data_IF_196954116894
#
_entry.id   IF_196954116894
#
_cell.length_a   1.000
_cell.length_b   1.000
_cell.length_c   1.000
_cell.angle_alpha   90.00
_cell.angle_beta   90.00
_cell.angle_gamma   90.00
#
_symmetry.space_group_name_H-M   'P 1'
#
loop_
_entity.id
_entity.type
_entity.pdbx_description
1 polymer ?
#
# COMPACT_ATOMS: atom_id res chain seq x y z
N UNK A 1 16.73 10.93 -21.78
CA UNK A 1 15.94 11.66 -20.35
C UNK A 1 14.63 10.52 -19.77
N UNK A 2 15.35 9.52 -18.50
CA UNK A 2 15.36 8.55 -17.89
C UNK A 2 14.33 9.54 -16.87
N UNK A 3 12.89 9.63 -17.26
CA UNK A 3 11.83 10.47 -16.19
C UNK A 3 11.21 9.57 -15.75
N UNK A 4 12.40 9.76 -14.22
CA UNK A 4 11.59 9.21 -13.04
C UNK A 4 10.65 9.85 -12.13
N UNK A 5 9.25 9.35 -13.24
CA UNK A 5 7.95 10.41 -12.13
C UNK A 5 7.86 9.63 -10.80
N UNK A 6 7.81 10.29 -9.85
CA UNK A 6 7.60 9.95 -8.65
C UNK A 6 6.36 8.41 -8.41
N UNK A 7 5.96 7.75 -7.69
CA UNK A 7 5.08 6.79 -7.14
C UNK A 7 4.08 7.89 -6.67
N UNK A 8 4.29 8.94 -6.01
CA UNK A 8 3.17 9.41 -5.51
C UNK A 8 2.80 10.35 -6.27
N UNK A 9 3.50 11.24 -7.66
CA UNK A 9 2.42 11.85 -8.70
C UNK A 9 1.96 10.98 -9.45
N UNK A 10 2.23 9.86 -10.16
CA UNK A 10 1.30 8.75 -10.30
C UNK A 10 0.53 8.50 -10.20
N UNK A 11 0.28 8.74 -8.54
CA UNK A 11 -1.78 8.43 -7.73
C UNK A 11 -2.21 9.32 -8.18
N UNK A 12 -1.27 10.87 -7.68
CA UNK A 12 -2.26 12.40 -7.47
C UNK A 12 -2.51 12.46 -9.10
N UNK A 13 -2.04 12.25 -10.05
CA UNK A 13 -2.24 12.54 -11.70
C UNK A 13 -3.02 11.06 -12.50
N UNK A 14 -3.57 10.35 -11.36
CA UNK A 14 -4.29 9.11 -11.62
C UNK A 14 -5.25 9.17 -11.30
N UNK A 15 -6.53 8.16 -11.80
CA UNK A 15 -7.67 7.90 -11.39
C UNK A 15 -8.42 6.82 -9.96
N UNK A 16 -6.84 6.71 -9.55
CA UNK A 16 -6.80 6.08 -7.95
C UNK A 16 -7.17 6.98 -6.97
N UNK A 17 -6.94 7.98 -7.28
CA UNK A 17 -8.14 8.82 -5.48
C UNK A 17 -9.64 9.32 -6.06
N UNK A 18 -9.45 9.17 -7.14
CA UNK A 18 -11.02 9.31 -7.82
C UNK A 18 -12.21 7.94 -7.64
N UNK A 19 -11.68 7.18 -7.33
CA UNK A 19 -12.17 5.54 -7.12
C UNK A 19 -12.25 5.55 -5.47
N UNK A 20 -11.88 6.19 -4.77
CA UNK A 20 -11.96 6.01 -2.94
C UNK A 20 -13.07 6.82 -2.45
N UNK A 21 -13.65 5.59 -1.70
CA UNK A 21 -14.85 6.13 -1.33
C UNK A 21 -14.34 6.19 0.44
N UNK A 22 -15.20 7.47 1.04
CA UNK A 22 -14.58 7.73 2.80
C UNK A 22 -15.08 6.33 3.10
N UNK A 23 -13.90 5.84 4.41
CA UNK A 23 -13.58 5.77 5.23
C UNK A 23 -12.51 3.93 4.30
N UNK A 24 -12.41 4.26 3.22
CA UNK A 24 -11.72 3.12 2.80
C UNK A 24 -10.13 3.41 3.31
N UNK A 25 -9.38 1.59 3.44
CA UNK A 25 -8.06 1.38 3.93
C UNK A 25 -7.14 1.03 2.51
N UNK A 26 -6.10 2.33 2.59
CA UNK A 26 -4.99 2.23 1.35
C UNK A 26 -3.63 1.61 1.79
N UNK A 27 -3.46 0.49 1.65
CA UNK A 27 -2.10 -0.07 1.54
C UNK A 27 -1.05 0.81 1.46
N UNK A 28 0.19 0.80 1.73
CA UNK A 28 1.14 1.54 0.79
C UNK A 28 2.47 1.04 1.13
N UNK A 29 3.25 1.15 0.36
CA UNK A 29 5.30 0.93 0.99
C UNK A 29 5.31 1.59 1.60
N UNK A 30 5.98 1.88 2.70
CA UNK A 30 6.71 2.53 3.71
C UNK A 30 7.80 3.17 2.83
N UNK A 31 7.36 4.90 2.87
CA UNK A 31 8.22 5.82 1.58
C UNK A 31 7.43 6.63 1.06
N UNK A 32 5.85 6.13 0.96
CA UNK A 32 5.21 6.40 -0.23
C UNK A 32 4.28 7.38 0.29
N UNK A 33 4.39 8.87 0.49
CA UNK A 33 4.14 9.84 1.22
C UNK A 33 2.73 10.04 0.42
N UNK A 34 1.56 9.64 0.73
CA UNK A 34 0.13 10.29 0.14
C UNK A 34 -1.13 10.16 1.12
N UNK A 35 -0.36 10.16 2.64
CA UNK A 35 -1.43 10.45 3.59
C UNK A 35 -2.10 11.60 3.45
N UNK A 36 -1.69 12.69 3.04
CA UNK A 36 -2.39 13.89 3.13
C UNK A 36 -3.64 13.64 1.56
N UNK A 37 -3.23 13.26 0.59
CA UNK A 37 -4.30 13.32 -0.49
C UNK A 37 -4.75 12.09 -1.01
N UNK A 38 -4.79 11.09 0.33
CA UNK A 38 -5.96 10.04 0.80
C UNK A 38 -7.36 10.69 1.86
N UNK A 39 -6.14 11.56 2.77
CA UNK A 39 -6.77 12.02 3.79
C UNK A 39 -8.17 13.02 3.27
N UNK A 40 -7.53 13.67 2.17
CA UNK A 40 -9.02 14.70 1.52
C UNK A 40 -10.31 13.70 1.54
N UNK A 41 -10.43 12.53 1.01
CA UNK A 41 -11.33 11.85 0.49
C UNK A 41 -11.59 10.73 2.11
N UNK A 42 -11.42 11.33 3.29
CA UNK A 42 -11.49 10.57 4.37
C UNK A 42 -11.35 8.98 4.44
N UNK A 43 -9.91 9.00 3.79
CA UNK A 43 -9.28 7.14 3.75
C UNK A 43 -8.25 7.44 4.43
N UNK A 44 -7.50 6.44 4.80
CA UNK A 44 -7.10 6.25 6.02
C UNK A 44 -5.73 4.95 5.24
N UNK A 45 -4.78 5.29 5.26
CA UNK A 45 -3.29 4.60 4.91
C UNK A 45 -2.78 3.85 5.97
N UNK A 46 -2.50 2.73 5.68
CA UNK A 46 -2.24 1.67 6.75
C UNK A 46 -0.19 1.03 6.08
N UNK A 47 0.33 1.71 6.70
CA UNK A 47 1.68 1.26 6.33
C UNK A 47 2.24 -0.24 6.97
N UNK A 48 2.41 -1.86 6.21
CA UNK A 48 2.45 -2.99 6.74
C UNK A 48 3.57 -2.55 7.38
N UNK A 49 3.26 -3.00 8.94
CA UNK A 49 4.53 -2.79 9.90
C UNK A 49 5.61 -4.25 10.13
N UNK A 50 7.22 -3.94 9.47
CA UNK A 50 8.25 -4.59 9.84
C UNK A 50 8.26 -5.08 11.12
N UNK A 51 7.45 -6.56 11.19
CA UNK A 51 7.53 -7.24 12.94
C UNK A 51 9.27 -7.21 13.48
N UNK A 52 10.35 -7.01 12.25
CA UNK A 52 11.94 -7.35 12.77
C UNK A 52 12.27 -6.17 14.05
N UNK A 53 11.80 -6.70 15.15
CA UNK A 53 12.83 -6.20 16.06
C UNK A 53 11.71 -5.14 17.41
N UNK A 54 10.81 -5.17 17.29
CA UNK A 54 9.82 -4.63 18.17
C UNK A 54 9.65 -5.44 19.99
N UNK A 55 10.02 -5.37 20.17
CA UNK A 55 10.10 -5.57 21.81
C UNK A 55 8.82 -6.41 22.38
N UNK A 56 7.51 -5.99 22.25
CA UNK A 56 6.15 -6.48 22.32
C UNK A 56 5.22 -5.46 22.08
N UNK A 57 4.24 -6.56 20.95
CA UNK A 57 3.56 -5.85 20.27
C UNK A 57 2.37 -6.48 21.31
N UNK A 58 1.03 -5.60 21.43
CA UNK A 58 -0.46 -6.24 21.95
C UNK A 58 -0.66 -7.06 21.93
N UNK A 59 -1.74 -7.98 21.99
CA UNK A 59 -2.49 -9.26 21.38
C UNK A 59 -3.23 -8.47 19.81
N UNK A 60 -3.60 -7.45 20.70
CA UNK A 60 -4.35 -6.88 19.14
C UNK A 60 -3.78 -6.12 17.90
N UNK A 61 -2.80 -5.24 18.49
CA UNK A 61 -2.12 -5.01 17.46
C UNK A 61 -0.90 -6.13 16.78
N UNK A 62 -0.59 -7.24 17.13
CA UNK A 62 -0.49 -8.32 16.55
C UNK A 62 -1.67 -9.03 15.48
N UNK A 63 -2.30 -9.02 15.84
CA UNK A 63 -3.63 -9.57 14.93
C UNK A 63 -3.59 -8.40 13.99
N UNK A 64 -4.37 -7.42 13.96
CA UNK A 64 -4.17 -6.23 13.14
C UNK A 64 -2.70 -6.13 12.11
N UNK A 65 -1.69 -6.51 12.95
CA UNK A 65 -0.14 -6.43 11.62
C UNK A 65 -0.81 -8.11 11.12
N UNK A 66 -0.94 -8.73 11.69
CA UNK A 66 -1.01 -10.11 10.75
C UNK A 66 -1.83 -10.12 9.39
N UNK A 67 -3.16 -9.36 10.35
CA UNK A 67 -4.34 -9.21 8.62
C UNK A 67 -3.90 -8.76 7.67
N UNK A 68 -2.66 -7.30 7.95
CA UNK A 68 -2.31 -6.05 7.22
C UNK A 68 -1.22 -7.26 6.54
N UNK A 69 -0.30 -8.15 7.24
CA UNK A 69 0.66 -8.41 6.29
C UNK A 69 0.24 -9.65 5.47
N UNK A 70 -1.17 -10.35 5.89
CA UNK A 70 -1.78 -11.67 4.88
C UNK A 70 -2.27 -10.98 3.58
N UNK A 71 -3.02 -9.58 3.46
CA UNK A 71 -2.90 -8.71 2.71
C UNK A 71 -1.64 -8.12 1.85
N UNK A 72 -0.63 -8.03 2.13
CA UNK A 72 -0.07 -7.59 1.60
C UNK A 72 0.88 -9.12 0.81
N UNK A 73 1.30 -10.24 1.55
CA UNK A 73 1.58 -11.01 0.69
C UNK A 73 0.25 -11.61 -0.61
N UNK A 74 -1.37 -11.83 -0.40
CA UNK A 74 -1.94 -11.87 -1.27
C UNK A 74 -1.88 -10.75 -2.36
N UNK A 75 -1.69 -9.74 -2.33
CA UNK A 75 -1.39 -8.44 -3.06
C UNK A 75 -0.34 -8.78 -3.97
N UNK A 76 1.09 -9.34 -3.39
CA UNK A 76 1.95 -9.57 -3.42
C UNK A 76 2.20 -10.52 -5.04
N UNK A 77 1.63 -11.75 -4.41
CA UNK A 77 1.44 -12.83 -5.41
C UNK A 77 0.69 -12.43 -6.54
N UNK A 78 -0.54 -11.70 -6.66
CA UNK A 78 -1.60 -11.46 -7.06
C UNK A 78 -0.75 -10.27 -8.76
N UNK A 79 0.04 -9.80 -8.11
CA UNK A 79 0.96 -8.94 -8.83
C UNK A 79 2.15 -9.48 -9.68
N UNK A 80 2.73 -10.70 -8.70
CA UNK A 80 3.79 -11.55 -9.57
C UNK A 80 2.86 -12.60 -10.82
N UNK A 81 1.73 -12.72 -10.07
CA UNK A 81 1.03 -13.63 -11.06
C UNK A 81 0.87 -12.84 -12.53
N UNK A 82 0.37 -11.62 -12.55
CA UNK A 82 0.15 -11.01 -13.47
C UNK A 82 1.48 -10.67 -14.53
N UNK A 83 2.44 -10.19 -13.67
CA UNK A 83 3.66 -9.89 -13.92
C UNK A 83 3.93 -11.42 -15.61
N UNK A 84 3.82 -12.27 -14.78
CA UNK A 84 4.36 -13.62 -15.22
C UNK A 84 3.25 -13.81 -16.46
N UNK A 85 1.93 -13.69 -16.35
CA UNK A 85 0.88 -13.98 -17.15
C UNK A 85 0.87 -12.95 -18.65
N UNK A 86 1.39 -11.78 -18.33
CA UNK A 86 1.99 -10.64 -19.54
C UNK A 86 3.43 -10.21 -19.46
N UNK A 87 4.39 -11.03 -19.30
CA UNK A 87 5.45 -10.66 -19.40
C UNK A 87 6.27 -9.14 -19.03
N UNK A 88 5.50 -8.71 -17.75
CA UNK A 88 6.05 -7.25 -17.51
C UNK A 88 7.58 -7.31 -16.62
N UNK A 89 8.10 -6.63 -17.54
CA UNK A 89 9.56 -6.92 -16.37
C UNK A 89 9.16 -6.45 -14.71
N UNK A 90 10.25 -6.68 -13.66
CA UNK A 90 10.81 -6.83 -12.31
C UNK A 90 9.84 -4.98 -12.23
#
# INVERSE_FOLDING_TARGET
>A
MGGRVSDKYLVEHSDFLGKLDAGDIILADRGFNIDDSVGVFGCEIKYPVFTKGKKKLSGEEVEETRRITNVRIHVERVIGSLRQKYSLPA
#
